data_IF_414806917462
#
_entry.id   IF_414806917462
#
_cell.length_a   1.000
_cell.length_b   1.000
_cell.length_c   1.000
_cell.angle_alpha   90.00
_cell.angle_beta   90.00
_cell.angle_gamma   90.00
#
_symmetry.space_group_name_H-M   'P 1'
#
loop_
_entity.id
_entity.type
_entity.pdbx_description
1 polymer ?
#
# COMPACT_ATOMS: atom_id res chain seq x y z
N UNK A 1 -4.85 -0.45 -19.29
CA UNK A 1 -5.53 -0.36 -18.25
C UNK A 1 -6.91 -1.03 -18.49
N UNK A 2 -7.39 -1.50 -17.52
CA UNK A 2 -8.52 -2.59 -17.11
C UNK A 2 -9.34 -1.41 -16.52
N UNK A 3 -10.33 -1.07 -16.75
CA UNK A 3 -11.64 0.23 -16.29
C UNK A 3 -11.27 -0.42 -14.41
N UNK A 4 -11.24 0.59 -13.71
CA UNK A 4 -11.28 0.28 -12.60
C UNK A 4 -12.87 0.61 -12.37
N UNK A 5 -13.54 -0.14 -11.11
CA UNK A 5 -14.78 -0.09 -10.96
C UNK A 5 -15.46 0.15 -9.47
N UNK A 6 -15.70 0.80 -8.70
CA UNK A 6 -16.10 1.09 -7.46
C UNK A 6 -16.92 -0.47 -7.10
N UNK A 7 -16.85 -0.78 -6.27
CA UNK A 7 -17.54 -2.39 -5.46
C UNK A 7 -18.80 -1.80 -4.87
N UNK A 8 -19.83 -2.51 -5.19
CA UNK A 8 -21.50 -2.85 -4.28
C UNK A 8 -20.86 -3.24 -2.79
N UNK A 9 -21.70 -2.86 -1.92
CA UNK A 9 -21.79 -3.41 -0.72
C UNK A 9 -21.63 -4.85 -0.59
N UNK A 10 -23.05 -6.18 -1.49
CA UNK A 10 -22.48 -7.16 -1.84
C UNK A 10 -21.39 -7.57 -1.88
N UNK A 11 -20.86 -7.02 -3.12
CA UNK A 11 -19.27 -7.54 -3.81
C UNK A 11 -18.11 -7.42 -2.56
N UNK A 12 -18.02 -6.13 -1.84
CA UNK A 12 -17.36 -6.31 -0.69
C UNK A 12 -17.04 -7.04 0.29
N UNK A 13 -18.49 -7.24 0.66
CA UNK A 13 -18.79 -8.09 1.49
C UNK A 13 -18.28 -9.82 1.25
N UNK A 14 -18.53 -10.03 -0.16
CA UNK A 14 -18.18 -11.43 -0.72
C UNK A 14 -16.82 -11.39 -0.80
N UNK A 15 -16.13 -10.46 -1.15
CA UNK A 15 -14.44 -10.24 -1.49
C UNK A 15 -13.88 -10.36 0.15
N UNK A 16 -14.11 -9.86 1.14
CA UNK A 16 -13.74 -9.84 2.49
C UNK A 16 -13.90 -11.21 3.00
N UNK A 17 -14.78 -12.60 2.57
CA UNK A 17 -14.52 -14.15 3.12
C UNK A 17 -13.81 -14.59 1.90
N UNK A 18 -13.53 -14.06 0.91
CA UNK A 18 -12.36 -14.69 -0.06
C UNK A 18 -10.86 -13.96 -0.42
N UNK A 19 -10.10 -14.00 0.66
CA UNK A 19 -8.91 -13.32 0.34
C UNK A 19 -8.17 -13.23 -1.04
N UNK A 20 -8.34 -14.82 -1.93
CA UNK A 20 -7.63 -15.23 -3.11
C UNK A 20 -9.16 -14.38 -4.24
N UNK A 21 -9.37 -13.96 -3.44
CA UNK A 21 -10.82 -13.29 -4.91
C UNK A 21 -10.89 -11.71 -4.72
N UNK A 22 -10.37 -11.58 -3.53
CA UNK A 22 -10.26 -10.13 -3.05
C UNK A 22 -8.45 -9.21 -3.66
N UNK A 23 -7.49 -10.24 -3.50
CA UNK A 23 -6.23 -10.22 -4.42
C UNK A 23 -6.52 -9.72 -6.00
N UNK A 24 -7.35 -10.88 -6.87
CA UNK A 24 -8.11 -10.80 -8.29
C UNK A 24 -8.70 -9.53 -8.09
N UNK A 25 -8.69 -8.59 -7.27
CA UNK A 25 -9.81 -7.24 -7.25
C UNK A 25 -9.09 -6.62 -6.34
N UNK A 26 -7.97 -6.40 -5.63
CA UNK A 26 -7.48 -5.68 -5.60
C UNK A 26 -7.67 -4.34 -5.81
N UNK A 27 -7.21 -3.46 -7.39
CA UNK A 27 -7.53 -2.63 -7.84
C UNK A 27 -8.90 -1.52 -7.66
N UNK A 28 -9.68 -2.87 -7.86
CA UNK A 28 -11.12 -2.32 -7.81
C UNK A 28 -11.44 -1.97 -6.20
N UNK A 29 -11.47 -2.67 -5.37
CA UNK A 29 -11.30 -2.53 -3.64
C UNK A 29 -10.39 -0.94 -3.46
N UNK A 30 -9.22 -1.03 -3.85
CA UNK A 30 -8.74 0.27 -3.87
C UNK A 30 -9.45 1.43 -4.21
N UNK A 31 -9.90 1.16 -5.70
CA UNK A 31 -10.55 2.36 -6.03
C UNK A 31 -12.17 2.79 -5.51
N UNK A 32 -12.70 1.73 -4.72
CA UNK A 32 -13.95 1.55 -3.24
C UNK A 32 -13.92 2.61 -2.65
N UNK A 33 -12.64 2.68 -2.39
CA UNK A 33 -12.70 3.83 -1.29
C UNK A 33 -12.78 5.46 -1.52
N UNK A 34 -13.65 5.38 -2.84
CA UNK A 34 -14.15 6.85 -3.13
C UNK A 34 -15.34 6.59 -3.09
N UNK A 35 -15.90 5.52 -2.45
CA UNK A 35 -17.52 5.65 -2.49
C UNK A 35 -18.17 6.35 -0.91
N UNK A 36 -19.28 7.07 -1.43
CA UNK A 36 -19.62 7.81 -0.50
C UNK A 36 -20.13 6.80 0.24
N UNK A 37 -20.48 5.47 0.60
CA UNK A 37 -21.13 4.58 1.40
C UNK A 37 -20.15 4.66 2.70
N UNK A 38 -20.02 4.61 3.65
CA UNK A 38 -18.89 4.23 4.65
C UNK A 38 -19.20 2.81 4.65
N UNK A 39 -20.17 1.88 5.10
CA UNK A 39 -19.97 0.46 5.08
C UNK A 39 -19.39 -0.09 3.35
N UNK A 40 -19.40 0.49 2.69
CA UNK A 40 -18.83 -0.22 1.41
C UNK A 40 -17.32 0.19 1.97
N UNK A 41 -16.96 1.18 2.03
CA UNK A 41 -15.17 1.39 2.39
C UNK A 41 -14.80 0.49 3.48
N UNK A 42 -15.78 0.83 4.69
CA UNK A 42 -15.40 -0.06 5.54
C UNK A 42 -15.00 -1.79 5.49
N UNK A 43 -15.70 -2.53 4.61
CA UNK A 43 -15.33 -3.84 4.03
C UNK A 43 -14.55 -3.91 3.23
N UNK A 44 -14.30 -2.96 2.23
CA UNK A 44 -13.08 -2.69 1.11
C UNK A 44 -11.73 -2.87 1.87
N UNK A 45 -11.80 -2.51 2.88
CA UNK A 45 -10.27 -2.10 4.09
C UNK A 45 -10.61 -3.88 4.33
N UNK A 46 -11.77 -4.09 5.24
CA UNK A 46 -11.20 -5.44 5.63
C UNK A 46 -11.22 -6.36 4.71
N UNK A 47 -11.60 -6.28 3.23
CA UNK A 47 -10.77 -7.31 2.00
C UNK A 47 -9.59 -6.73 1.87
N UNK A 48 -8.99 -5.93 1.95
CA UNK A 48 -7.69 -5.56 1.25
C UNK A 48 -6.91 -6.27 2.61
N UNK A 49 -7.20 -5.88 3.65
CA UNK A 49 -6.26 -6.43 5.00
C UNK A 49 -6.19 -7.84 4.77
N UNK A 50 -7.01 -9.02 4.28
CA UNK A 50 -7.26 -9.92 4.52
C UNK A 50 -6.36 -10.46 3.36
N UNK A 51 -6.37 -9.86 2.20
CA UNK A 51 -5.29 -10.44 1.26
C UNK A 51 -3.87 -10.44 1.80
N UNK A 52 -3.40 -11.96 1.79
CA UNK A 52 -1.56 -12.22 1.53
C UNK A 52 -0.72 -12.16 0.29
N UNK A 53 -0.94 -12.11 -0.54
CA UNK A 53 -0.46 -12.24 -1.81
C UNK A 53 -0.85 -11.56 -2.84
N UNK A 54 -0.84 -10.57 -3.76
CA UNK A 54 -1.10 -10.24 -5.01
C UNK A 54 -0.43 -10.68 -5.77
N UNK A 55 -1.25 -11.02 -7.23
CA UNK A 55 -0.60 -11.30 -8.81
C UNK A 55 0.23 -10.43 -8.89
N UNK A 56 1.67 -11.09 -9.43
CA UNK A 56 2.77 -10.34 -10.29
C UNK A 56 1.71 -9.42 -11.08
N UNK A 57 0.39 -9.39 -12.31
CA UNK A 57 0.27 -9.03 -12.91
C UNK A 57 -0.07 -7.70 -12.65
N UNK A 58 -0.85 -7.59 -11.08
CA UNK A 58 -1.73 -6.53 -10.63
C UNK A 58 -0.76 -5.60 -10.10
N UNK A 59 0.65 -5.67 -10.03
CA UNK A 59 1.63 -4.95 -9.58
C UNK A 59 1.82 -3.48 -9.87
N UNK A 60 1.99 -3.49 -11.58
CA UNK A 60 1.77 -2.10 -12.33
C UNK A 60 0.84 -1.54 -11.45
N UNK A 61 -0.53 -2.14 -12.15
CA UNK A 61 -2.01 -1.07 -11.41
C UNK A 61 -1.90 -0.76 -10.32
N UNK A 62 -1.21 -1.37 -9.34
CA UNK A 62 -1.11 -1.22 -7.57
C UNK A 62 -0.51 -0.01 -7.17
N UNK A 63 1.10 -0.06 -8.57
CA UNK A 63 2.15 1.26 -8.54
C UNK A 63 1.45 2.37 -8.67
N UNK A 64 0.46 2.53 -9.85
CA UNK A 64 -0.31 3.06 -10.10
C UNK A 64 -1.04 3.85 -9.41
N UNK A 65 -1.75 3.14 -8.57
CA UNK A 65 -2.46 3.74 -7.57
C UNK A 65 -2.22 4.41 -6.27
N UNK A 66 -0.47 4.49 -6.23
CA UNK A 66 0.52 5.46 -5.25
C UNK A 66 0.19 6.67 -5.69
N UNK A 67 -0.03 7.23 -6.64
CA UNK A 67 -0.29 8.34 -7.64
C UNK A 67 -1.60 8.74 -6.95
N UNK A 68 -2.21 8.30 -6.76
CA UNK A 68 -3.67 8.31 -6.07
C UNK A 68 -3.70 10.03 -5.40
N UNK A 69 -4.51 10.87 -5.87
CA UNK A 69 -4.73 12.41 -4.33
C UNK A 69 -5.20 11.79 -3.49
N UNK A 70 -6.01 10.78 -3.22
CA UNK A 70 -6.60 10.28 -1.69
C UNK A 70 -5.65 9.81 -0.78
N UNK A 71 -5.06 9.78 0.35
CA UNK A 71 -3.84 9.70 1.34
C UNK A 71 -4.57 8.17 1.50
N UNK A 72 -5.55 8.05 1.41
CA UNK A 72 -5.95 6.46 1.78
C UNK A 72 -6.11 5.25 1.00
N UNK A 73 -5.77 5.92 -0.26
CA UNK A 73 -6.20 4.86 -1.36
C UNK A 73 -4.46 4.55 -1.50
N UNK A 74 -3.46 5.54 -1.38
CA UNK A 74 -1.65 5.39 -1.70
C UNK A 74 -1.81 4.69 -0.26
N UNK A 75 -1.82 5.12 1.17
CA UNK A 75 -1.56 4.00 2.03
C UNK A 75 -2.07 2.46 2.01
N UNK A 76 -3.09 2.20 1.17
CA UNK A 76 -3.59 0.83 1.01
C UNK A 76 -2.91 0.27 -0.25
N UNK A 77 -2.28 1.17 -0.95
CA UNK A 77 -1.54 0.62 -2.13
C UNK A 77 -0.28 0.37 -2.02
N UNK A 78 0.46 1.11 -0.83
CA UNK A 78 1.84 0.36 -0.34
C UNK A 78 1.65 -0.44 0.84
N UNK A 79 0.69 -0.73 1.33
CA UNK A 79 0.21 -2.17 2.14
C UNK A 79 0.11 -3.26 1.34
N UNK A 80 -0.61 -2.68 0.41
CA UNK A 80 -0.65 -4.15 -0.85
C UNK A 80 0.34 -4.37 -1.16
N UNK A 81 1.40 -3.35 -1.85
CA UNK A 81 2.79 -3.45 -2.55
C UNK A 81 3.88 -4.83 -2.07
N UNK A 82 3.99 -4.27 -0.14
CA UNK A 82 3.99 -5.02 0.55
C UNK A 82 4.23 -6.56 0.55
N UNK A 83 2.98 -6.91 -0.33
CA UNK A 83 2.49 -8.49 -0.27
C UNK A 83 2.14 -8.41 -1.86
N UNK A 84 3.34 -8.02 -2.34
CA UNK A 84 4.03 -8.76 -4.02
C UNK A 84 4.32 -9.95 -4.16
N UNK A 85 4.09 -10.33 -5.07
CA UNK A 85 5.24 -11.34 -5.96
C UNK A 85 6.75 -10.55 -6.19
N UNK A 86 6.43 -9.26 -6.64
CA UNK A 86 7.44 -8.43 -7.48
C UNK A 86 8.08 -7.62 -6.11
N UNK A 87 8.66 -8.17 -5.71
CA UNK A 87 9.56 -7.43 -4.19
C UNK A 87 9.89 -6.42 -5.04
N UNK A 88 11.03 -6.17 -6.21
CA UNK A 88 11.80 -4.94 -6.56
C UNK A 88 10.95 -3.76 -7.00
N UNK A 89 9.73 -4.20 -7.51
CA UNK A 89 9.13 -3.54 -8.19
C UNK A 89 8.18 -2.36 -6.85
N UNK A 90 7.83 -3.33 -6.60
CA UNK A 90 6.76 -2.84 -5.14
C UNK A 90 7.66 -1.65 -4.51
N UNK A 91 8.93 -2.01 -4.17
CA UNK A 91 9.91 -1.46 -2.90
C UNK A 91 10.19 -0.44 -3.45
N UNK A 92 10.44 -0.05 -4.78
CA UNK A 92 10.56 1.14 -5.71
C UNK A 92 9.79 1.95 -5.56
N UNK A 93 8.18 1.49 -5.80
CA UNK A 93 7.49 2.16 -5.66
C UNK A 93 6.80 2.93 -4.00
N UNK A 94 7.13 2.13 -3.46
CA UNK A 94 7.09 2.73 -1.65
C UNK A 94 8.16 3.45 -1.69
N UNK A 95 9.05 3.36 -1.79
CA UNK A 95 10.42 4.52 -1.67
C UNK A 95 9.69 5.69 -2.43
N UNK A 96 9.20 6.21 -3.49
CA UNK A 96 8.86 7.03 -4.60
C UNK A 96 7.70 7.86 -3.74
N UNK A 97 6.62 6.98 -3.18
CA UNK A 97 5.93 7.28 -1.67
C UNK A 97 6.34 8.07 -0.62
N UNK A 98 7.27 6.88 0.05
CA UNK A 98 8.13 7.78 1.34
C UNK A 98 9.22 9.04 1.16
N UNK A 99 9.67 9.09 -0.47
CA UNK A 99 10.50 10.64 -0.09
C UNK A 99 9.80 11.38 -1.41
N UNK A 100 8.50 11.37 -1.09
CA UNK A 100 7.42 12.33 -1.91
C UNK A 100 7.16 13.56 -0.74
N UNK A 101 6.46 14.48 -1.21
CA UNK A 101 5.91 15.72 -0.54
C UNK A 101 4.26 15.62 0.18
N UNK A 102 4.66 13.80 0.18
CA UNK A 102 3.27 13.65 0.98
C UNK A 102 3.05 13.75 1.75
N UNK A 103 1.58 13.83 2.44
CA UNK A 103 1.33 13.54 4.44
C UNK A 103 2.35 13.03 5.05
N UNK A 104 2.87 13.76 6.35
CA UNK A 104 3.69 12.77 7.36
C UNK A 104 2.61 11.38 7.65
N UNK A 105 1.33 11.29 7.64
CA UNK A 105 1.19 9.77 7.89
C UNK A 105 1.28 8.97 6.42
N UNK A 106 0.99 9.48 5.41
CA UNK A 106 1.36 8.62 4.12
C UNK A 106 2.40 8.45 4.00
N UNK A 107 3.97 8.94 4.14
CA UNK A 107 5.02 8.69 4.44
C UNK A 107 5.59 7.82 5.34
N UNK A 108 4.87 7.73 6.72
CA UNK A 108 5.34 7.06 7.61
C UNK A 108 4.64 5.55 7.47
N UNK A 109 3.25 5.31 6.68
CA UNK A 109 3.17 4.30 6.65
C UNK A 109 3.21 3.33 4.93
N UNK A 110 4.47 4.08 4.39
CA UNK A 110 5.58 4.06 3.12
C UNK A 110 6.53 3.35 3.82
N UNK A 111 7.12 4.18 5.27
CA UNK A 111 7.99 3.39 5.74
C UNK A 111 7.72 2.32 6.55
N UNK A 112 6.13 1.71 7.02
CA UNK A 112 5.88 0.94 7.67
C UNK A 112 5.86 -0.60 6.68
N UNK A 113 5.62 -0.30 5.24
CA UNK A 113 5.32 -0.75 4.53
C UNK A 113 6.56 -1.35 3.72
N UNK A 114 7.78 -1.00 3.99
CA UNK A 114 9.42 -0.85 4.36
C UNK A 114 9.79 -2.52 4.74
N UNK A 115 9.20 -2.24 6.21
CA UNK A 115 9.16 -3.22 7.53
C UNK A 115 8.55 -4.48 7.07
N UNK A 116 7.64 -5.00 5.92
CA UNK A 116 7.00 -5.90 5.75
C UNK A 116 7.60 -6.55 4.72
N UNK A 117 8.50 -6.00 3.85
CA UNK A 117 9.34 -6.96 2.73
C UNK A 117 10.49 -7.55 3.53
N UNK A 118 10.50 -8.76 3.08
CA UNK A 118 11.38 -10.10 3.89
C UNK A 118 12.90 -9.12 3.91
N UNK A 119 13.38 -8.84 2.35
CA UNK A 119 14.81 -8.19 1.88
C UNK A 119 14.47 -6.90 1.76
N UNK A 120 15.35 -5.83 1.79
CA UNK A 120 15.49 -4.40 1.30
C UNK A 120 16.66 -4.03 0.46
N UNK A 121 15.88 -3.68 -0.81
CA UNK A 121 17.09 -3.14 -2.01
C UNK A 121 18.07 -1.87 -1.13
N UNK A 122 18.94 -1.81 -2.00
CA UNK A 122 19.79 -0.48 -1.57
C UNK A 122 19.34 0.83 -1.48
N UNK A 123 18.47 0.76 -2.63
CA UNK A 123 17.19 1.71 -2.37
C UNK A 123 16.69 2.19 -1.56
N UNK A 124 15.88 1.03 -1.19
CA UNK A 124 15.10 1.29 0.42
C UNK A 124 15.65 1.61 1.19
N UNK A 125 16.67 1.11 1.58
CA UNK A 125 17.70 1.10 2.87
C UNK A 125 18.59 2.94 2.54
N UNK A 126 18.65 3.46 1.32
CA UNK A 126 18.90 4.58 1.62
C UNK A 126 17.67 5.67 1.81
N UNK A 127 16.33 4.93 1.14
CA UNK A 127 15.34 5.89 1.69
C UNK A 127 14.80 6.37 2.89
N UNK A 128 15.15 4.88 3.46
CA UNK A 128 14.73 4.61 5.14
C UNK A 128 15.69 6.00 5.90
N UNK A 129 17.36 5.55 5.30
CA UNK A 129 18.16 6.41 6.05
C UNK A 129 17.89 7.88 5.91
N UNK A 130 17.56 8.41 4.83
CA UNK A 130 17.09 9.88 4.89
C UNK A 130 16.32 10.16 5.55
N UNK A 131 15.13 9.29 5.55
CA UNK A 131 13.73 9.62 6.21
C UNK A 131 13.97 9.24 7.74
N UNK A 132 14.95 8.82 8.49
CA UNK A 132 15.71 8.91 9.87
C UNK A 132 16.47 9.93 10.04
N UNK A 133 16.88 10.77 9.09
CA UNK A 133 17.98 12.18 9.46
C UNK A 133 16.56 13.11 9.29
N UNK A 134 15.74 12.54 8.90
CA UNK A 134 14.70 13.84 8.68
C UNK A 134 13.76 14.49 10.00
N UNK A 135 13.07 16.06 9.84
CA UNK A 135 12.72 16.60 10.52
C UNK A 135 11.41 15.91 11.52
N UNK A 136 10.75 14.86 11.03
CA UNK A 136 10.15 14.30 11.37
C UNK A 136 9.71 12.95 12.05
N UNK A 137 9.63 13.55 13.34
CA UNK A 137 10.14 12.54 14.62
C UNK A 137 9.68 11.35 14.51
N UNK A 138 8.27 11.14 14.14
CA UNK A 138 7.90 9.94 14.06
C UNK A 138 7.66 9.19 13.08
N UNK A 139 8.18 9.62 11.45
CA UNK A 139 8.59 9.49 10.70
C UNK A 139 10.32 8.42 10.39
N UNK A 140 11.06 9.40 11.12
CA UNK A 140 12.56 9.41 11.60
C UNK A 140 12.37 7.90 12.57
N UNK A 141 11.85 7.82 13.75
CA UNK A 141 11.82 6.87 14.54
C UNK A 141 11.02 5.40 13.56
N UNK A 142 10.21 5.47 12.92
CA UNK A 142 9.81 4.23 12.21
C UNK A 142 11.09 4.01 11.33
N UNK A 143 11.29 4.60 10.52
CA UNK A 143 12.54 4.51 9.47
C UNK A 143 14.08 4.04 9.96
N UNK A 144 14.40 4.38 11.32
CA UNK A 144 15.13 4.09 12.02
C UNK A 144 14.84 2.89 12.55
N UNK A 145 13.62 2.30 13.31
CA UNK A 145 13.42 1.06 13.34
C UNK A 145 13.10 -0.10 12.23
N UNK A 146 12.76 0.35 11.06
CA UNK A 146 12.55 -0.33 9.76
C UNK A 146 13.97 -1.20 9.55
N UNK A 147 14.84 0.08 9.12
CA UNK A 147 16.66 -0.49 9.17
C UNK A 147 17.41 -1.39 10.13
N UNK A 148 16.41 -1.05 11.41
CA UNK A 148 17.09 -1.89 12.52
C UNK A 148 16.28 -3.61 12.33
N UNK A 149 15.95 -3.55 11.85
CA UNK A 149 15.05 -4.71 11.51
C UNK A 149 15.51 -5.63 10.00
N UNK A 150 15.75 -4.75 9.20
CA UNK A 150 16.27 -4.94 7.95
C UNK A 150 17.87 -5.87 7.52
#
# INVERSE_FOLDING_TARGET
MTATTQLTLEQVQELARSPKRAAEQAVNLLATFQSTDEEVRAWASDALVAIESIPAHLVPDVVDATGAPDDVVVCSACKLLAKAEDAATAQQAVCDVLASERSGAVRTEAARALDKFSELTDESITALQDAAQGSDARLAHIAQRTLDNS
#
